data_IF_743989212113
#
_entry.id   IF_743989212113
#
_cell.length_a   1.000
_cell.length_b   1.000
_cell.length_c   1.000
_cell.angle_alpha   90.00
_cell.angle_beta   90.00
_cell.angle_gamma   90.00
#
_symmetry.space_group_name_H-M   'P 1'
#
loop_
_entity.id
_entity.type
_entity.pdbx_description
1 polymer ?
#
# COMPACT_ATOMS: atom_id res chain seq x y z
N UNK A 1 50.02 -29.70 44.07
CA UNK A 1 48.79 -30.34 43.64
C UNK A 1 47.65 -29.63 43.49
N UNK A 2 48.16 -28.61 42.33
CA UNK A 2 47.17 -27.55 42.33
C UNK A 2 46.10 -28.05 41.20
N UNK A 3 44.72 -27.82 41.51
CA UNK A 3 43.79 -28.17 40.17
C UNK A 3 43.57 -26.72 39.57
N UNK A 4 43.53 -26.88 37.49
CA UNK A 4 43.22 -25.87 37.55
C UNK A 4 41.67 -25.62 37.02
N UNK A 5 41.45 -24.22 37.82
CA UNK A 5 40.04 -24.43 37.74
C UNK A 5 39.62 -23.89 36.02
N UNK A 6 38.54 -24.81 35.63
CA UNK A 6 37.57 -24.67 34.46
C UNK A 6 36.86 -23.08 34.25
N UNK A 7 37.50 -22.15 33.55
CA UNK A 7 36.61 -20.57 33.36
C UNK A 7 35.23 -21.31 32.17
N UNK A 8 34.34 -21.40 32.99
CA UNK A 8 32.92 -21.62 32.07
C UNK A 8 32.90 -20.66 31.23
N UNK A 9 33.04 -20.69 29.86
CA UNK A 9 32.81 -19.90 28.94
C UNK A 9 31.23 -19.54 29.01
N UNK A 10 30.27 -18.50 29.96
CA UNK A 10 28.51 -18.20 29.71
C UNK A 10 28.96 -17.95 28.02
N UNK A 11 28.24 -18.95 27.17
CA UNK A 11 28.05 -18.43 26.13
C UNK A 11 26.70 -17.70 26.11
N UNK A 12 26.41 -16.25 25.45
CA UNK A 12 25.97 -15.58 26.09
C UNK A 12 24.24 -16.27 25.06
N UNK A 13 23.38 -16.36 25.90
CA UNK A 13 21.64 -16.88 24.86
C UNK A 13 21.93 -15.23 24.47
N UNK A 14 22.34 -15.35 22.99
CA UNK A 14 21.91 -14.52 21.74
C UNK A 14 20.13 -14.50 21.59
N UNK A 15 19.62 -13.69 22.45
CA UNK A 15 18.06 -13.15 22.36
C UNK A 15 17.99 -13.58 20.90
N UNK A 16 17.72 -14.45 19.80
CA UNK A 16 17.42 -14.49 19.04
C UNK A 16 15.60 -13.84 19.04
N UNK A 17 15.75 -12.58 18.36
CA UNK A 17 14.42 -11.77 18.85
C UNK A 17 13.23 -12.91 17.77
N UNK A 18 11.96 -12.58 18.20
CA UNK A 18 10.96 -13.66 17.41
C UNK A 18 10.88 -13.54 16.00
N UNK A 19 10.78 -14.10 15.29
CA UNK A 19 10.70 -14.43 13.93
C UNK A 19 9.32 -13.31 13.41
N UNK A 20 8.90 -13.81 14.68
CA UNK A 20 7.66 -12.27 13.97
C UNK A 20 8.09 -10.94 13.73
N UNK A 21 8.77 -10.56 15.26
CA UNK A 21 9.72 -9.10 15.42
C UNK A 21 11.03 -8.63 14.45
N UNK A 22 11.54 -9.90 13.43
CA UNK A 22 12.13 -9.66 12.58
C UNK A 22 11.64 -9.61 11.29
N UNK A 23 10.13 -10.21 10.97
CA UNK A 23 9.12 -9.64 10.02
C UNK A 23 8.88 -8.33 10.07
N UNK A 24 8.70 -8.09 11.16
CA UNK A 24 8.06 -6.71 11.42
C UNK A 24 8.85 -5.64 11.22
N UNK A 25 10.09 -5.92 11.52
CA UNK A 25 11.43 -5.28 11.09
C UNK A 25 11.49 -5.06 9.87
N UNK A 26 11.82 -6.22 9.17
CA UNK A 26 11.99 -5.82 7.94
C UNK A 26 10.73 -5.50 6.74
N UNK A 27 9.36 -5.67 7.71
CA UNK A 27 8.47 -5.11 6.20
C UNK A 27 8.53 -3.61 6.90
N UNK A 28 8.95 -2.97 8.22
CA UNK A 28 9.29 -1.34 8.02
C UNK A 28 10.21 -0.75 7.17
N UNK A 29 10.92 -1.73 7.08
CA UNK A 29 12.22 -1.05 6.03
C UNK A 29 11.70 -1.08 4.81
N UNK A 30 10.66 -2.07 4.15
CA UNK A 30 10.04 -2.13 2.96
C UNK A 30 9.13 -1.04 2.88
N UNK A 31 8.38 -0.25 3.96
CA UNK A 31 7.46 0.50 4.11
C UNK A 31 7.84 1.77 3.79
N UNK A 32 9.24 2.18 4.82
CA UNK A 32 9.87 3.17 4.32
C UNK A 32 10.50 3.58 3.39
N UNK A 33 10.95 2.22 2.63
CA UNK A 33 11.21 2.69 0.99
C UNK A 33 10.45 2.99 0.51
N UNK A 34 9.09 2.10 0.59
CA UNK A 34 7.80 2.36 -0.63
C UNK A 34 7.34 3.59 -0.25
N UNK A 35 7.32 4.51 0.87
CA UNK A 35 6.87 5.42 1.08
C UNK A 35 7.89 6.71 0.13
N UNK A 36 9.51 6.59 1.04
CA UNK A 36 9.84 7.53 0.23
C UNK A 36 10.23 7.13 -1.58
N UNK A 37 9.97 6.34 -1.95
CA UNK A 37 10.31 6.29 -3.20
C UNK A 37 8.80 6.82 -4.25
N UNK A 38 7.87 6.51 -3.33
CA UNK A 38 6.53 7.04 -4.19
C UNK A 38 6.80 8.62 -3.96
N UNK A 39 6.95 9.32 -2.63
CA UNK A 39 6.90 10.70 -2.68
C UNK A 39 7.98 11.15 -3.60
N UNK A 40 9.49 10.45 -4.04
CA UNK A 40 9.77 11.00 -4.86
C UNK A 40 9.56 10.77 -6.30
N UNK A 41 8.69 10.21 -6.51
CA UNK A 41 8.54 10.04 -8.30
C UNK A 41 7.14 10.99 -8.18
N UNK A 42 6.54 11.26 -6.80
CA UNK A 42 5.03 12.20 -7.25
C UNK A 42 5.78 13.66 -7.10
N UNK A 43 6.84 14.17 -6.24
CA UNK A 43 7.53 15.27 -6.30
C UNK A 43 8.05 15.95 -7.70
N UNK A 44 8.52 14.75 -7.97
CA UNK A 44 9.83 14.73 -9.39
C UNK A 44 8.71 15.25 -10.65
N UNK A 45 7.49 14.95 -10.54
CA UNK A 45 6.24 15.13 -11.46
C UNK A 45 5.22 16.70 -11.27
N UNK A 46 5.01 16.95 -9.63
CA UNK A 46 4.54 18.00 -9.49
C UNK A 46 5.10 19.58 -9.52
N UNK A 47 6.70 19.38 -9.13
CA UNK A 47 7.40 20.47 -9.08
C UNK A 47 7.82 21.04 -10.89
N UNK A 48 8.31 19.85 -11.66
CA UNK A 48 8.73 20.94 -12.92
C UNK A 48 7.64 21.60 -13.36
N UNK A 49 6.35 21.13 -13.00
CA UNK A 49 4.75 21.53 -13.74
C UNK A 49 4.05 22.66 -13.32
N UNK A 50 4.37 22.72 -11.92
CA UNK A 50 3.60 23.50 -10.95
C UNK A 50 4.51 24.79 -10.98
N UNK A 51 5.63 24.89 -10.76
CA UNK A 51 6.28 26.24 -10.64
C UNK A 51 6.31 27.41 -11.73
N UNK A 52 7.14 26.81 -12.85
CA UNK A 52 7.06 27.50 -14.37
C UNK A 52 5.50 27.81 -14.38
N UNK A 53 4.27 26.99 -14.78
CA UNK A 53 3.00 27.14 -15.06
C UNK A 53 1.93 28.47 -14.06
N UNK A 54 2.66 28.61 -12.97
CA UNK A 54 2.29 29.32 -11.80
C UNK A 54 2.98 31.13 -12.34
N UNK A 55 4.18 30.38 -12.55
CA UNK A 55 5.36 31.83 -12.89
C UNK A 55 4.50 32.47 -14.20
N UNK A 56 4.47 31.29 -15.36
CA UNK A 56 4.10 31.93 -16.83
C UNK A 56 2.52 32.85 -16.88
N UNK A 57 1.69 31.89 -15.54
CA UNK A 57 0.36 32.68 -16.15
C UNK A 57 0.21 33.84 -15.51
N UNK A 58 0.87 34.47 -14.17
CA UNK A 58 0.71 35.66 -13.46
C UNK A 58 1.71 36.47 -13.94
N UNK A 59 2.72 36.06 -14.61
CA UNK A 59 3.60 36.97 -15.26
C UNK A 59 2.64 37.11 -16.96
N UNK A 60 2.25 36.67 -17.29
CA UNK A 60 1.57 36.67 -18.53
C UNK A 60 0.10 37.78 -18.49
N UNK A 61 -0.56 37.56 -16.84
CA UNK A 61 -1.36 38.39 -16.99
C UNK A 61 -0.63 39.69 -16.31
N UNK A 62 0.47 39.83 -16.20
CA UNK A 62 1.59 40.63 -15.50
C UNK A 62 1.64 41.72 -16.62
N UNK A 63 1.89 41.29 -17.96
CA UNK A 63 1.85 41.72 -19.13
C UNK A 63 0.98 42.68 -19.74
N UNK A 64 -0.51 41.68 -19.84
CA UNK A 64 -2.01 42.15 -20.47
C UNK A 64 -1.91 42.78 -19.96
N UNK A 65 -1.59 43.45 -18.56
CA UNK A 65 -2.59 44.90 -17.79
C UNK A 65 -1.59 45.74 -18.55
N UNK A 66 -1.11 45.82 -19.20
CA UNK A 66 -0.19 46.72 -19.60
C UNK A 66 0.79 47.31 -18.97
N UNK A 67 1.59 46.09 -17.90
CA UNK A 67 2.71 46.43 -16.97
C UNK A 67 4.26 46.24 -17.57
N UNK A 68 4.07 45.97 -19.07
CA UNK A 68 5.22 45.87 -19.91
C UNK A 68 6.22 44.66 -19.31
N UNK A 69 7.00 45.44 -19.51
CA UNK A 69 8.42 44.25 -18.85
C UNK A 69 8.42 43.97 -17.41
N UNK A 70 8.06 45.12 -16.64
CA UNK A 70 8.20 45.04 -15.48
C UNK A 70 6.60 44.43 -14.75
N UNK A 71 5.71 44.31 -15.46
CA UNK A 71 4.43 43.94 -15.47
C UNK A 71 4.84 42.06 -15.33
N UNK A 72 5.32 41.57 -16.34
CA UNK A 72 5.86 40.26 -16.24
C UNK A 72 6.48 39.76 -15.58
N UNK A 73 7.63 40.75 -14.94
CA UNK A 73 8.89 40.33 -13.81
C UNK A 73 8.27 40.34 -12.45
N UNK A 74 7.52 40.81 -12.03
CA UNK A 74 6.87 41.13 -11.12
C UNK A 74 5.67 40.08 -10.87
N UNK A 75 4.74 39.94 -11.95
CA UNK A 75 3.69 38.51 -12.37
C UNK A 75 4.51 37.47 -12.14
N UNK A 76 5.26 37.89 -12.54
CA UNK A 76 6.05 35.62 -13.08
C UNK A 76 6.92 35.43 -11.33
N UNK A 77 7.18 36.60 -10.34
CA UNK A 77 7.77 36.31 -9.04
C UNK A 77 6.71 36.31 -8.40
N UNK A 78 5.33 36.71 -8.29
CA UNK A 78 4.01 36.59 -7.62
C UNK A 78 4.07 35.15 -8.10
N UNK A 79 3.67 35.05 -8.92
CA UNK A 79 3.80 33.34 -10.05
C UNK A 79 4.75 32.02 -8.60
N UNK A 80 5.78 32.42 -8.66
CA UNK A 80 6.65 31.23 -8.60
C UNK A 80 6.30 31.41 -6.82
N UNK A 81 5.99 32.30 -5.51
CA UNK A 81 5.85 32.63 -4.54
C UNK A 81 4.19 31.28 -4.27
N UNK A 82 3.61 31.83 -5.21
CA UNK A 82 1.84 31.43 -5.37
C UNK A 82 1.97 29.87 -5.37
N UNK A 83 2.73 29.42 -6.74
CA UNK A 83 3.38 27.91 -6.82
C UNK A 83 4.02 27.23 -5.78
N UNK A 84 5.17 28.26 -5.07
CA UNK A 84 5.62 27.71 -3.47
C UNK A 84 4.48 27.11 -2.25
N UNK A 85 3.53 27.86 -2.28
CA UNK A 85 2.55 28.27 -1.63
C UNK A 85 1.20 26.28 -1.95
N UNK A 86 1.04 26.33 -3.07
CA UNK A 86 0.31 25.21 -3.39
C UNK A 86 1.16 23.75 -3.47
N UNK A 87 2.70 24.20 -3.50
CA UNK A 87 3.22 22.97 -3.37
C UNK A 87 3.53 22.70 -2.24
N UNK A 88 3.75 23.57 -1.19
CA UNK A 88 4.29 22.99 0.37
C UNK A 88 2.28 22.20 0.79
N UNK A 89 1.33 22.83 0.29
CA UNK A 89 0.34 22.32 0.79
C UNK A 89 0.18 21.10 0.06
N UNK A 90 0.60 20.90 -0.92
CA UNK A 90 0.56 19.39 -1.69
C UNK A 90 1.67 18.52 -1.21
N UNK A 91 2.44 18.98 -0.51
CA UNK A 91 3.81 17.94 0.15
C UNK A 91 3.06 17.66 1.28
N UNK A 92 2.68 18.89 2.50
CA UNK A 92 1.96 18.41 3.27
C UNK A 92 0.78 17.29 3.25
N UNK A 93 0.37 17.14 2.18
CA UNK A 93 -0.85 15.69 1.81
C UNK A 93 -0.18 14.99 1.88
N UNK A 94 1.03 15.31 0.66
CA UNK A 94 1.91 14.16 0.64
C UNK A 94 2.12 13.32 2.06
N UNK A 95 2.72 13.97 2.85
CA UNK A 95 3.72 13.42 3.66
C UNK A 95 2.75 13.22 4.86
N UNK A 96 1.24 13.48 4.88
CA UNK A 96 0.27 12.67 5.79
C UNK A 96 -0.26 11.63 5.48
N UNK A 97 -0.38 11.03 4.04
CA UNK A 97 -1.32 9.89 3.23
C UNK A 97 0.18 8.96 3.10
N UNK A 98 1.36 9.16 2.87
CA UNK A 98 2.29 8.53 2.66
C UNK A 98 3.05 8.41 4.15
N UNK A 99 2.67 8.13 5.34
CA UNK A 99 3.72 8.17 6.78
C UNK A 99 3.83 6.86 6.73
N UNK A 100 5.03 6.20 6.82
CA UNK A 100 5.47 5.20 7.49
C UNK A 100 4.46 4.19 8.39
N UNK A 101 4.17 5.04 9.50
CA UNK A 101 3.92 5.01 11.08
C UNK A 101 2.38 4.58 10.45
N UNK A 102 1.58 5.24 9.74
CA UNK A 102 0.28 4.62 9.42
C UNK A 102 0.28 3.87 8.81
N UNK A 103 1.28 3.29 7.91
CA UNK A 103 1.00 1.98 7.38
C UNK A 103 1.49 0.61 8.23
N UNK A 104 2.46 0.95 9.13
CA UNK A 104 3.00 0.03 10.17
C UNK A 104 1.44 0.05 11.39
N UNK A 105 1.11 1.30 11.71
CA UNK A 105 -0.07 1.06 12.38
C UNK A 105 -1.49 0.63 11.66
N UNK A 106 -1.59 0.20 10.53
CA UNK A 106 -2.17 -0.28 9.89
C UNK A 106 -1.96 -1.69 9.68
N UNK A 107 -1.17 -2.11 9.53
CA UNK A 107 -0.44 -3.62 9.62
C UNK A 107 -0.86 -4.05 11.45
N UNK A 108 -0.74 -3.37 12.19
CA UNK A 108 -0.29 -3.71 13.34
C UNK A 108 -2.20 -3.99 13.44
N UNK A 109 -2.99 -3.35 13.68
CA UNK A 109 -4.35 -3.53 13.87
C UNK A 109 -4.78 -4.24 12.97
N UNK A 110 -4.44 -5.03 11.83
CA UNK A 110 -5.04 -6.30 11.01
C UNK A 110 -4.12 -7.50 11.83
N UNK A 111 -3.04 -7.34 12.14
CA UNK A 111 -2.75 -8.50 12.91
C UNK A 111 -3.33 -8.67 14.61
N UNK A 112 -3.86 -7.58 14.49
CA UNK A 112 -4.55 -7.51 16.20
C UNK A 112 -5.95 -8.06 15.74
N UNK A 113 -6.52 -7.77 14.37
CA UNK A 113 -8.00 -8.10 14.53
C UNK A 113 -8.04 -9.71 13.94
N UNK A 114 -6.78 -10.16 13.88
CA UNK A 114 -6.54 -11.85 13.99
C UNK A 114 -6.58 -12.42 14.87
N UNK A 115 -6.69 -11.86 16.30
CA UNK A 115 -6.91 -12.37 17.58
C UNK A 115 -5.65 -13.40 17.75
N UNK A 116 -4.45 -13.00 16.87
CA UNK A 116 -3.29 -14.25 17.53
C UNK A 116 -2.88 -14.47 18.90
N UNK A 117 -2.66 -16.11 19.29
CA UNK A 117 -1.74 -16.07 20.03
C UNK A 117 -0.40 -16.23 19.33
N UNK A 118 0.83 -16.55 20.55
CA UNK A 118 2.12 -16.25 20.91
C UNK A 118 2.88 -17.70 19.14
N UNK A 119 2.16 -18.76 19.70
CA UNK A 119 2.52 -19.15 18.19
C UNK A 119 2.11 -19.33 16.69
N UNK A 120 0.56 -18.74 16.89
CA UNK A 120 0.49 -18.41 15.72
C UNK A 120 1.27 -16.88 15.17
N UNK A 121 1.68 -16.07 15.94
CA UNK A 121 2.52 -15.04 15.61
C UNK A 121 3.73 -15.44 15.27
N UNK A 122 4.40 -16.40 15.78
CA UNK A 122 5.93 -17.25 15.59
C UNK A 122 5.17 -17.73 13.67
N UNK A 123 4.57 -18.32 13.59
CA UNK A 123 4.22 -19.16 12.26
C UNK A 123 3.98 -17.98 11.27
N UNK A 124 3.39 -16.64 11.63
CA UNK A 124 3.20 -15.40 10.99
C UNK A 124 4.56 -14.79 10.30
N UNK A 125 5.25 -14.45 11.46
CA UNK A 125 6.51 -14.05 11.44
C UNK A 125 7.29 -15.11 10.18
N UNK A 126 7.28 -16.61 10.48
CA UNK A 126 8.43 -17.35 9.89
C UNK A 126 8.10 -17.42 8.34
N UNK A 127 6.57 -17.88 8.12
CA UNK A 127 5.96 -17.81 6.89
C UNK A 127 6.61 -16.04 6.25
N UNK A 128 6.29 -15.33 6.76
CA UNK A 128 6.58 -14.07 5.66
C UNK A 128 8.01 -13.99 5.73
N UNK A 129 8.55 -14.10 6.53
CA UNK A 129 9.84 -14.17 6.56
C UNK A 129 10.70 -15.15 5.30
N UNK A 130 10.19 -16.28 5.20
CA UNK A 130 10.68 -17.28 4.43
C UNK A 130 9.89 -16.97 3.21
N UNK A 131 8.81 -16.22 2.72
CA UNK A 131 8.26 -15.48 1.76
C UNK A 131 8.88 -14.57 0.88
N UNK A 132 9.01 -13.49 1.88
CA UNK A 132 10.22 -12.33 1.21
C UNK A 132 11.65 -12.57 1.19
N UNK A 133 12.35 -13.96 1.34
CA UNK A 133 13.41 -14.27 1.36
C UNK A 133 13.95 -15.15 0.10
N UNK A 134 12.65 -16.08 -0.36
CA UNK A 134 12.65 -16.84 -1.30
C UNK A 134 11.94 -16.29 -2.22
N UNK A 135 11.33 -15.34 -2.25
CA UNK A 135 10.63 -14.73 -3.24
C UNK A 135 9.12 -15.29 -3.96
N UNK A 136 8.92 -16.63 -3.25
CA UNK A 136 7.69 -17.30 -3.70
C UNK A 136 6.93 -16.73 -2.74
N UNK A 137 6.03 -16.41 -3.67
CA UNK A 137 4.26 -15.88 -3.15
C UNK A 137 4.39 -14.43 -2.84
N UNK A 138 5.77 -13.75 -2.89
CA UNK A 138 5.49 -12.31 -3.95
C UNK A 138 5.15 -11.84 -4.53
N UNK A 139 3.84 -11.31 -4.89
CA UNK A 139 3.41 -10.49 -6.03
C UNK A 139 3.06 -8.99 -6.28
N UNK A 140 4.20 -8.58 -6.76
CA UNK A 140 4.37 -7.15 -7.38
C UNK A 140 3.16 -6.76 -8.16
N UNK A 141 2.78 -5.73 -7.67
CA UNK A 141 1.19 -5.25 -8.50
C UNK A 141 1.61 -3.49 -8.60
N UNK A 142 1.07 -3.01 -9.78
CA UNK A 142 0.42 -1.87 -9.79
C UNK A 142 -0.67 -0.87 -10.02
N UNK A 143 -0.96 0.00 -9.26
CA UNK A 143 -2.08 1.09 -9.04
C UNK A 143 -2.47 1.61 -10.60
N UNK A 144 -2.63 0.98 -11.15
CA UNK A 144 -3.61 1.94 -12.40
C UNK A 144 -3.96 3.10 -12.34
N UNK A 145 -3.27 4.25 -13.07
CA UNK A 145 -3.77 5.75 -12.85
C UNK A 145 -2.56 6.49 -13.53
N UNK A 146 -2.64 7.31 -13.21
CA UNK A 146 -1.84 8.70 -13.90
C UNK A 146 -0.23 8.76 -13.54
N UNK A 147 -0.29 7.93 -12.18
CA UNK A 147 0.52 7.73 -11.59
C UNK A 147 1.70 6.38 -11.44
N UNK A 148 0.58 5.14 -12.72
CA UNK A 148 1.14 3.80 -12.43
C UNK A 148 2.44 3.98 -12.87
N UNK A 149 3.54 4.44 -13.16
CA UNK A 149 4.97 3.90 -12.97
C UNK A 149 5.48 4.31 -11.07
N UNK A 150 4.69 4.50 -10.11
CA UNK A 150 4.97 4.80 -8.85
C UNK A 150 5.65 2.97 -8.67
N UNK A 151 5.93 3.00 -7.35
CA UNK A 151 6.73 1.96 -6.55
C UNK A 151 5.67 0.97 -6.57
N UNK A 152 6.02 -0.29 -7.00
CA UNK A 152 4.84 -1.34 -7.20
C UNK A 152 4.56 -1.84 -5.68
N UNK A 153 3.18 -1.40 -5.12
CA UNK A 153 2.76 -2.38 -3.75
C UNK A 153 2.77 -3.76 -4.14
N UNK A 154 2.61 -4.89 -3.08
CA UNK A 154 2.67 -6.37 -2.73
C UNK A 154 1.50 -6.84 -2.61
N UNK A 155 1.61 -8.26 -2.87
CA UNK A 155 0.64 -9.00 -2.20
C UNK A 155 1.66 -10.13 -1.40
N UNK A 156 1.57 -10.37 -0.41
CA UNK A 156 2.38 -11.75 0.28
C UNK A 156 1.54 -13.37 0.32
N UNK A 157 1.52 -14.23 -0.45
CA UNK A 157 0.99 -15.15 -0.21
C UNK A 157 1.56 -16.27 0.65
N UNK A 158 1.15 -16.89 1.79
CA UNK A 158 1.73 -18.01 2.48
C UNK A 158 0.90 -18.81 2.56
N UNK A 159 1.54 -19.94 3.07
CA UNK A 159 0.46 -21.61 3.35
C UNK A 159 -0.97 -21.11 4.36
N UNK A 160 -0.72 -19.80 5.07
CA UNK A 160 -1.57 -19.67 6.30
C UNK A 160 -2.44 -18.42 6.17
N UNK A 161 -1.62 -17.53 5.48
CA UNK A 161 -1.68 -15.97 5.35
C UNK A 161 -1.37 -15.37 4.00
N UNK A 162 -2.48 -14.58 3.80
CA UNK A 162 -2.51 -13.61 2.87
C UNK A 162 -2.67 -12.11 3.27
N UNK A 163 -1.70 -11.03 2.87
CA UNK A 163 -1.27 -9.97 3.18
C UNK A 163 -0.92 -9.01 1.43
N UNK A 164 -1.81 -8.10 1.40
CA UNK A 164 -1.66 -7.09 0.69
C UNK A 164 -1.02 -5.87 1.31
N UNK A 165 -0.02 -5.13 0.69
CA UNK A 165 0.49 -3.57 0.95
C UNK A 165 0.76 -2.77 0.03
N UNK A 166 0.88 -1.46 0.40
CA UNK A 166 1.16 -0.83 -0.60
C UNK A 166 0.57 0.38 -1.54
N UNK A 167 -1.10 -0.33 -1.45
CA UNK A 167 -2.07 0.50 -1.33
C UNK A 167 -2.92 1.25 -0.72
N UNK A 168 -3.25 2.52 -0.77
CA UNK A 168 -2.96 3.44 -0.10
C UNK A 168 -4.52 3.33 0.73
N UNK A 169 -4.69 3.71 2.06
CA UNK A 169 -3.40 3.14 3.03
C UNK A 169 -3.98 1.80 3.69
N UNK A 170 -3.96 0.89 2.93
CA UNK A 170 -3.82 -0.31 3.70
C UNK A 170 -3.36 -1.44 3.40
N UNK A 171 -2.84 -2.24 5.11
CA UNK A 171 -2.60 -3.58 4.80
C UNK A 171 -3.42 -4.44 5.61
N UNK A 172 -3.72 -5.35 4.46
CA UNK A 172 -5.22 -5.72 4.46
C UNK A 172 -4.69 -8.04 4.79
N UNK A 173 -4.48 -7.86 5.86
CA UNK A 173 -4.02 -9.51 6.76
C UNK A 173 -5.25 -10.06 6.55
N UNK A 174 -5.19 -11.46 6.89
CA UNK A 174 -6.50 -12.47 6.17
C UNK A 174 -5.24 -14.09 6.71
N UNK A 175 -5.99 -14.24 7.58
CA UNK A 175 -5.50 -16.12 8.06
C UNK A 175 -6.54 -16.64 7.28
N UNK A 176 -6.06 -17.52 6.10
CA UNK A 176 -6.66 -18.62 5.20
C UNK A 176 -7.54 -19.72 6.25
N UNK A 177 -7.20 -19.86 7.18
CA UNK A 177 -8.00 -20.60 7.94
C UNK A 177 -9.39 -20.27 8.24
N UNK A 178 -9.86 -18.97 8.76
CA UNK A 178 -11.09 -18.31 9.04
C UNK A 178 -11.57 -18.19 7.72
N UNK A 179 -11.28 -18.05 6.67
CA UNK A 179 -12.06 -18.07 5.53
C UNK A 179 -13.04 -19.09 5.35
N UNK A 180 -14.30 -18.83 4.94
CA UNK A 180 -15.37 -20.22 4.10
C UNK A 180 -15.29 -19.99 2.77
N UNK A 181 -15.15 -18.65 2.50
CA UNK A 181 -15.51 -18.58 0.95
C UNK A 181 -14.73 -17.51 0.43
N UNK A 182 -14.38 -17.57 -0.78
CA UNK A 182 -13.79 -16.30 -1.15
C UNK A 182 -14.62 -15.90 -2.44
N UNK A 183 -15.23 -15.08 -2.94
CA UNK A 183 -15.92 -14.08 -3.93
C UNK A 183 -15.29 -13.45 -4.84
N UNK A 184 -15.10 -13.55 -6.18
CA UNK A 184 -14.23 -12.23 -7.17
C UNK A 184 -15.25 -11.41 -7.42
N UNK A 185 -15.07 -10.51 -7.71
CA UNK A 185 -15.70 -9.40 -8.10
C UNK A 185 -14.97 -8.18 -9.15
N UNK A 186 -15.91 -7.45 -10.54
CA UNK A 186 -15.62 -6.40 -11.18
C UNK A 186 -16.16 -5.43 -10.70
N UNK A 187 -15.76 -3.98 -10.20
CA UNK A 187 -16.82 -2.99 -10.26
C UNK A 187 -15.88 -1.86 -11.67
N UNK A 188 -16.58 -1.78 -12.10
CA UNK A 188 -16.42 -0.20 -13.42
C UNK A 188 -16.53 0.84 -12.45
N UNK A 189 -15.16 1.79 -11.99
CA UNK A 189 -14.80 2.51 -11.39
C UNK A 189 -14.91 3.88 -12.25
N UNK A 190 -14.97 5.45 -11.95
CA UNK A 190 -14.93 6.19 -12.82
C UNK A 190 -14.42 7.34 -11.49
N UNK A 191 -13.19 7.75 -12.30
CA UNK A 191 -12.32 8.64 -11.55
C UNK A 191 -12.71 10.15 -12.65
N UNK A 192 -13.04 10.98 -11.57
CA UNK A 192 -13.58 12.34 -12.73
C UNK A 192 -11.81 13.06 -12.02
N UNK A 193 -11.06 14.26 -13.37
CA UNK A 193 -10.35 15.13 -12.99
C UNK A 193 -11.05 15.69 -13.45
N UNK A 194 -10.73 17.37 -12.91
CA UNK A 194 -11.31 18.70 -13.19
C UNK A 194 -9.90 19.72 -13.33
N UNK A 195 -10.24 19.96 -14.48
CA UNK A 195 -9.18 20.50 -15.79
C UNK A 195 -9.80 21.94 -16.02
N UNK A 196 -9.90 23.50 -15.00
CA UNK A 196 -10.32 24.20 -15.43
C UNK A 196 -12.24 24.14 -15.61
N UNK A 197 -12.70 24.29 -16.79
CA UNK A 197 -14.40 24.25 -17.17
C UNK A 197 -14.54 22.64 -17.88
N UNK A 198 -13.43 21.98 -17.79
CA UNK A 198 -13.56 21.24 -18.50
C UNK A 198 -13.06 19.71 -17.78
N UNK A 199 -14.30 18.44 -17.31
CA UNK A 199 -14.35 17.22 -16.43
C UNK A 199 -13.98 16.45 -17.42
N UNK A 200 -12.57 15.57 -17.36
CA UNK A 200 -12.49 14.27 -17.71
C UNK A 200 -13.20 13.06 -17.10
N UNK A 201 -13.64 12.32 -17.95
CA UNK A 201 -13.87 11.06 -16.98
C UNK A 201 -12.86 9.85 -17.67
N UNK A 202 -12.06 9.54 -16.22
CA UNK A 202 -11.42 8.65 -16.15
C UNK A 202 -12.19 6.97 -16.21
N UNK A 203 -12.26 6.10 -17.00
CA UNK A 203 -13.14 4.46 -16.58
C UNK A 203 -12.16 3.75 -16.11
N UNK A 204 -11.79 3.11 -15.38
CA UNK A 204 -11.43 1.53 -14.86
C UNK A 204 -11.92 0.74 -14.38
N UNK A 205 -11.63 -0.47 -14.52
CA UNK A 205 -12.36 -1.87 -13.56
C UNK A 205 -11.68 -2.17 -12.31
N UNK A 206 -12.02 -2.03 -10.91
CA UNK A 206 -11.75 -2.50 -9.91
C UNK A 206 -12.05 -4.25 -9.77
N UNK A 207 -11.16 -4.82 -10.11
CA UNK A 207 -11.26 -6.43 -9.40
C UNK A 207 -10.80 -6.39 -7.76
N UNK A 208 -11.65 -7.43 -7.51
CA UNK A 208 -12.35 -7.73 -5.89
C UNK A 208 -11.54 -9.11 -5.60
N UNK A 209 -11.36 -9.55 -4.67
CA UNK A 209 -11.29 -10.50 -4.08
C UNK A 209 -12.21 -10.32 -2.53
N UNK A 210 -13.43 -10.93 -2.27
CA UNK A 210 -14.14 -10.78 -1.14
C UNK A 210 -13.77 -12.27 -0.37
N UNK A 211 -13.78 -11.88 0.88
CA UNK A 211 -13.39 -13.06 1.96
C UNK A 211 -14.74 -13.05 2.93
N UNK A 212 -15.46 -13.98 2.92
CA UNK A 212 -16.15 -14.58 3.96
C UNK A 212 -15.89 -15.31 4.76
N UNK A 213 -16.15 -15.27 6.28
CA UNK A 213 -15.50 -15.71 7.26
C UNK A 213 -16.31 -17.17 7.33
N UNK A 214 -15.87 -18.25 8.05
CA UNK A 214 -16.41 -18.81 8.72
C UNK A 214 -17.62 -18.71 9.89
N UNK A 215 -17.55 -17.94 10.65
CA UNK A 215 -17.92 -17.40 11.82
C UNK A 215 -19.06 -17.37 11.11
N UNK A 216 -19.15 -16.45 10.15
CA UNK A 216 -20.18 -15.47 9.58
C UNK A 216 -21.23 -16.31 8.80
N UNK A 217 -21.10 -17.12 7.69
CA UNK A 217 -21.12 -18.17 6.77
C UNK A 217 -22.23 -19.53 8.28
N UNK A 218 -21.44 -19.75 9.26
CA UNK A 218 -22.19 -20.31 10.26
C UNK A 218 -23.92 -19.70 11.00
N UNK A 219 -23.64 -18.29 11.08
CA UNK A 219 -24.70 -17.76 10.77
C UNK A 219 -25.64 -17.44 10.54
N UNK A 220 -25.92 -17.82 8.93
CA UNK A 220 -27.13 -18.48 8.46
C UNK A 220 -27.35 -16.92 7.58
N UNK A 221 -26.03 -15.82 7.58
CA UNK A 221 -26.44 -14.86 7.08
C UNK A 221 -26.35 -15.22 5.13
N UNK A 222 -27.20 -14.49 4.92
CA UNK A 222 -28.03 -14.45 3.67
C UNK A 222 -26.85 -13.48 1.99
N UNK A 223 -26.68 -14.62 1.65
CA UNK A 223 -25.39 -14.38 0.18
C UNK A 223 -25.89 -12.45 -0.59
N UNK A 224 -26.16 -11.58 0.09
CA UNK A 224 -26.16 -10.32 -0.35
C UNK A 224 -25.38 -9.74 0.59
N UNK A 225 -24.51 -10.09 1.43
CA UNK A 225 -23.76 -9.83 2.37
C UNK A 225 -22.13 -9.41 1.80
N UNK A 226 -22.16 -7.72 2.12
CA UNK A 226 -20.78 -7.70 2.09
C UNK A 226 -19.47 -8.36 2.47
N UNK A 227 -18.56 -8.28 1.62
CA UNK A 227 -17.36 -9.42 2.15
C UNK A 227 -17.08 -8.72 3.77
N UNK A 228 -16.57 -9.68 4.66
CA UNK A 228 -15.74 -9.35 6.06
C UNK A 228 -14.38 -8.52 5.71
N UNK A 229 -13.78 -8.78 4.54
CA UNK A 229 -12.71 -8.59 4.28
C UNK A 229 -12.60 -8.48 2.52
N UNK A 230 -12.01 -7.41 1.98
CA UNK A 230 -11.82 -7.26 0.49
C UNK A 230 -10.07 -6.92 -0.03
N UNK A 231 -9.78 -7.62 -0.94
CA UNK A 231 -8.54 -6.74 -1.69
C UNK A 231 -8.57 -6.33 -2.83
N UNK A 232 -8.78 -5.20 -3.60
CA UNK A 232 -9.05 -4.77 -4.34
C UNK A 232 -7.43 -4.96 -5.56
N UNK A 233 -7.69 -5.21 -7.17
CA UNK A 233 -6.51 -5.24 -7.72
C UNK A 233 -7.17 -4.71 -9.22
N UNK A 234 -6.07 -3.55 -9.78
CA UNK A 234 -6.46 -2.99 -11.45
C UNK A 234 -5.96 -3.72 -12.40
N UNK A 235 -5.57 -5.06 -12.08
CA UNK A 235 -4.95 -5.96 -13.08
C UNK A 235 -6.22 -7.53 -13.34
N UNK A 236 -6.64 -7.95 -13.65
CA UNK A 236 -7.81 -8.96 -13.82
C UNK A 236 -6.86 -10.09 -13.62
N UNK A 237 -5.78 -10.34 -14.57
CA UNK A 237 -4.51 -11.34 -14.23
C UNK A 237 -3.99 -11.94 -13.19
N UNK A 238 -3.60 -10.34 -12.09
CA UNK A 238 -3.04 -10.69 -10.89
C UNK A 238 -3.92 -11.22 -10.07
N UNK A 239 -4.93 -10.86 -10.17
CA UNK A 239 -6.22 -10.96 -9.00
C UNK A 239 -6.45 -12.81 -9.48
N UNK A 240 -6.73 -13.45 -10.53
CA UNK A 240 -6.78 -14.42 -11.05
C UNK A 240 -5.67 -15.37 -10.39
N UNK A 241 -4.30 -14.94 -10.72
CA UNK A 241 -3.14 -15.95 -10.06
C UNK A 241 -3.52 -15.84 -8.81
N UNK A 242 -3.56 -14.48 -7.62
CA UNK A 242 -4.32 -14.86 -6.41
C UNK A 242 -4.50 -16.09 -5.89
N UNK A 243 -5.81 -16.04 -6.80
CA UNK A 243 -6.73 -16.94 -6.49
C UNK A 243 -6.78 -18.19 -6.75
N UNK A 244 -6.07 -18.47 -7.72
CA UNK A 244 -5.39 -19.79 -8.75
C UNK A 244 -4.49 -20.19 -7.27
N UNK A 245 -3.87 -19.50 -7.17
CA UNK A 245 -2.67 -20.03 -5.78
C UNK A 245 -3.31 -20.63 -4.79
N UNK A 246 -4.57 -19.35 -4.24
CA UNK A 246 -4.88 -19.88 -2.87
C UNK A 246 -6.21 -21.25 -2.99
N UNK A 247 -6.81 -21.40 -4.07
CA UNK A 247 -7.40 -22.74 -4.61
C UNK A 247 -6.10 -23.54 -4.58
N UNK A 248 -5.21 -23.52 -4.95
CA UNK A 248 -4.28 -24.88 -4.97
C UNK A 248 -3.67 -24.96 -3.64
N UNK A 249 -3.59 -24.03 -2.94
CA UNK A 249 -3.52 -24.29 -1.23
C UNK A 249 -4.57 -24.15 -0.76
N UNK A 250 -5.45 -25.33 -1.30
CA UNK A 250 -7.04 -25.69 -0.33
C UNK A 250 -7.88 -24.79 0.00
N UNK A 251 -7.98 -23.74 -0.72
CA UNK A 251 -9.20 -22.80 -0.24
C UNK A 251 -10.39 -22.96 -1.58
N UNK A 252 -11.12 -23.42 -0.92
CA UNK A 252 -12.59 -23.86 -1.71
C UNK A 252 -13.06 -21.71 -1.98
N UNK A 253 -13.42 -21.78 -3.01
CA UNK A 253 -13.94 -20.98 -3.86
C UNK A 253 -15.43 -20.61 -4.82
N UNK A 254 -16.24 -19.96 -4.35
CA UNK A 254 -17.18 -20.00 -5.90
C UNK A 254 -16.85 -18.89 -6.54
N UNK A 255 -16.58 -18.98 -7.98
CA UNK A 255 -16.72 -17.99 -8.91
C UNK A 255 -18.26 -17.57 -8.85
N UNK A 256 -18.26 -16.32 -8.90
CA UNK A 256 -19.76 -15.71 -9.37
C UNK A 256 -19.20 -15.38 -10.88
N UNK A 257 -19.89 -16.27 -11.67
CA UNK A 257 -20.04 -16.05 -12.74
C UNK A 257 -20.91 -14.66 -13.56
#
# INVERSE_FOLDING_TARGET
METPGGKERKRGIRMTGSAYQAWLNKDREWIGAYCSRTRKSSLTKVVPLTLPLTALMLGGIGLLNGGGISGLVTGAVGGLLFGLIIYGVYLAILLAKLSPARYTQKLEQSVRELSLNESERERLGTEMLAALERGEGVLPYQMAGPNSKGTPARVILTPHYILQEGSTPYAVLIRLSDVAEIRTGAERKIATTHGGSRKTHHYFTLYSIGFYRKDRFERGLDGNDLPDSAMGFFQEELRNDVVKRMRDGGLRGTSAE
#
